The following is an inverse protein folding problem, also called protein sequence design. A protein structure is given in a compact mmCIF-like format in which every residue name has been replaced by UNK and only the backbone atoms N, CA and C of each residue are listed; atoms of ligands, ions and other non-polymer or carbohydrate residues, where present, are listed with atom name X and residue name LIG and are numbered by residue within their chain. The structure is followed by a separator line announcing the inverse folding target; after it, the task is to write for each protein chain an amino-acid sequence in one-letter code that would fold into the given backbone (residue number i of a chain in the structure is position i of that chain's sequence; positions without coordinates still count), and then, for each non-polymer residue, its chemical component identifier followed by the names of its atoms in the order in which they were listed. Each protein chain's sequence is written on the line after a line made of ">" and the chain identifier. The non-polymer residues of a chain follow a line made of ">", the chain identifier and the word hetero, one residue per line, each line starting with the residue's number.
data_IF_808148149012
#
_entry.id   IF_808148149012
#
_cell.length_a   1.000
_cell.length_b   1.000
_cell.length_c   1.000
_cell.angle_alpha   90.00
_cell.angle_beta   90.00
_cell.angle_gamma   90.00
#
_symmetry.space_group_name_H-M   'P 1'
#
loop_
_entity.id
_entity.type
_entity.pdbx_description
1 polymer ?
#
# COMPACT_ATOMS: atom_id res chain seq x y z
N UNK A 1 -20.46 -0.52 -14.60
CA UNK A 1 -19.37 -1.40 -15.60
C UNK A 1 -19.44 -1.25 -16.76
N UNK A 2 -20.87 -1.90 -17.56
CA UNK A 2 -20.75 -1.43 -18.80
C UNK A 2 -20.76 -0.10 -19.27
N UNK A 3 -21.12 1.25 -18.81
CA UNK A 3 -20.90 2.07 -19.73
C UNK A 3 -19.69 2.42 -19.31
N UNK A 4 -18.98 2.32 -18.46
CA UNK A 4 -17.43 2.46 -18.33
C UNK A 4 -16.16 1.60 -19.67
N UNK A 5 -17.03 0.46 -19.67
CA UNK A 5 -16.25 -0.55 -20.77
C UNK A 5 -16.54 0.07 -21.87
N UNK A 6 -17.94 0.35 -22.35
CA UNK A 6 -18.00 1.34 -23.53
C UNK A 6 -17.38 2.43 -23.78
N UNK A 7 -17.09 3.09 -22.43
CA UNK A 7 -15.77 4.29 -22.87
C UNK A 7 -14.54 4.13 -23.33
N UNK A 8 -14.37 3.00 -22.32
CA UNK A 8 -12.65 2.66 -22.77
C UNK A 8 -12.61 2.00 -23.93
N UNK A 9 -14.01 1.15 -24.51
CA UNK A 9 -13.41 0.77 -26.03
C UNK A 9 -13.43 1.92 -27.05
N UNK A 10 -14.72 2.72 -26.73
CA UNK A 10 -14.50 3.82 -27.70
C UNK A 10 -13.05 4.86 -27.74
N UNK A 11 -12.85 5.16 -26.51
CA UNK A 11 -11.45 5.81 -26.34
C UNK A 11 -10.34 4.95 -26.56
N UNK A 12 -10.08 3.74 -27.29
CA UNK A 12 -9.19 3.15 -27.53
C UNK A 12 -9.36 2.89 -28.94
N UNK A 13 -10.24 3.18 -29.81
CA UNK A 13 -10.63 3.15 -30.73
C UNK A 13 -10.89 3.56 -32.04
N UNK A 14 -11.34 4.78 -31.54
CA UNK A 14 -11.52 6.21 -32.06
C UNK A 14 -10.66 7.80 -31.60
N UNK A 15 -10.63 8.72 -32.17
CA UNK A 15 -9.93 10.07 -32.07
C UNK A 15 -10.98 10.61 -31.71
N UNK A 16 -10.94 10.85 -30.03
CA UNK A 16 -12.04 11.46 -28.89
C UNK A 16 -11.27 13.11 -29.15
N UNK A 17 -10.29 13.98 -30.26
CA UNK A 17 -10.16 15.28 -29.96
C UNK A 17 -10.92 16.01 -30.70
N UNK A 18 -11.77 16.59 -30.29
CA UNK A 18 -13.14 18.00 -30.43
C UNK A 18 -12.24 18.87 -31.33
N UNK A 19 -10.73 18.65 -31.08
CA UNK A 19 -10.31 20.59 -31.52
C UNK A 19 -9.53 20.33 -32.79
N UNK A 20 -9.91 18.99 -33.85
CA UNK A 20 -9.62 18.85 -35.21
C UNK A 20 -10.54 19.85 -35.56
N UNK A 21 -10.04 20.56 -37.32
CA UNK A 21 -10.48 21.29 -38.21
C UNK A 21 -11.71 19.87 -39.02
N UNK A 22 -11.23 19.12 -39.71
CA UNK A 22 -11.66 17.99 -39.67
C UNK A 22 -12.23 16.62 -39.37
N UNK A 23 -13.25 16.72 -37.96
CA UNK A 23 -13.83 15.69 -37.78
C UNK A 23 -14.69 14.55 -38.99
N UNK A 24 -13.92 13.36 -38.72
CA UNK A 24 -14.86 12.09 -39.56
C UNK A 24 -15.97 11.66 -38.65
N UNK A 25 -17.28 11.44 -39.59
CA UNK A 25 -18.43 11.24 -39.21
C UNK A 25 -18.14 10.19 -38.02
N UNK A 26 -17.34 9.40 -37.91
CA UNK A 26 -17.51 8.20 -37.31
C UNK A 26 -16.78 8.72 -35.49
N UNK A 27 -15.80 9.55 -36.07
CA UNK A 27 -15.41 10.05 -34.35
C UNK A 27 -15.82 10.85 -33.61
N UNK A 28 -16.99 11.66 -34.37
CA UNK A 28 -18.15 12.26 -34.17
C UNK A 28 -19.60 11.47 -33.38
N UNK A 29 -19.73 10.04 -34.22
CA UNK A 29 -20.52 9.38 -33.92
C UNK A 29 -20.05 8.56 -32.40
N UNK A 30 -18.80 8.12 -32.74
CA UNK A 30 -18.24 7.88 -31.23
C UNK A 30 -17.86 8.70 -29.90
N UNK A 31 -17.48 9.69 -30.14
CA UNK A 31 -17.53 10.56 -28.94
C UNK A 31 -18.88 10.97 -28.50
N UNK A 32 -20.56 11.17 -29.16
CA UNK A 32 -21.85 10.74 -28.78
C UNK A 32 -21.76 9.64 -28.19
N UNK A 33 -21.36 8.63 -28.23
CA UNK A 33 -21.61 7.20 -27.33
C UNK A 33 -21.10 7.13 -26.49
N UNK A 34 -19.89 7.67 -26.43
CA UNK A 34 -19.21 7.79 -25.33
C UNK A 34 -19.48 9.05 -24.31
N UNK A 35 -20.41 9.91 -24.73
CA UNK A 35 -20.46 10.85 -23.95
C UNK A 35 -21.98 10.57 -23.38
N UNK A 36 -22.50 10.03 -24.12
CA UNK A 36 -23.94 9.14 -23.68
C UNK A 36 -24.02 8.42 -22.55
N UNK A 37 -22.61 7.56 -22.84
CA UNK A 37 -22.20 6.37 -21.26
C UNK A 37 -21.58 7.34 -20.44
N UNK A 38 -20.82 7.91 -20.62
CA UNK A 38 -20.65 9.07 -19.59
C UNK A 38 -21.60 9.68 -18.62
N UNK A 39 -22.74 10.20 -19.32
CA UNK A 39 -24.02 10.65 -18.41
C UNK A 39 -24.85 9.69 -17.91
N UNK A 40 -24.94 8.27 -18.14
CA UNK A 40 -25.42 7.13 -18.02
C UNK A 40 -24.72 6.41 -16.95
N UNK A 41 -23.56 6.64 -16.98
CA UNK A 41 -22.48 6.40 -15.59
C UNK A 41 -22.62 7.24 -14.23
N UNK A 42 -22.62 8.85 -15.20
CA UNK A 42 -22.65 9.68 -13.66
C UNK A 42 -24.06 9.67 -12.99
N UNK A 43 -25.04 9.36 -13.73
CA UNK A 43 -26.61 9.22 -13.69
C UNK A 43 -26.83 8.51 -12.37
N UNK A 44 -26.38 6.78 -12.70
CA UNK A 44 -26.28 5.99 -12.04
C UNK A 44 -25.18 6.05 -10.29
N UNK A 45 -24.14 6.93 -10.38
CA UNK A 45 -23.67 7.08 -9.60
C UNK A 45 -24.53 8.11 -8.46
N UNK A 46 -24.70 9.49 -8.78
CA UNK A 46 -26.17 10.25 -8.48
C UNK A 46 -27.09 9.44 -7.75
N UNK A 47 -27.90 8.72 -8.77
CA UNK A 47 -29.18 7.74 -8.27
C UNK A 47 -28.36 6.71 -6.65
N UNK A 48 -27.53 6.22 -7.19
CA UNK A 48 -26.71 5.48 -6.15
C UNK A 48 -26.27 5.70 -4.83
N UNK A 49 -25.98 7.20 -4.63
CA UNK A 49 -25.59 8.18 -4.16
C UNK A 49 -26.68 8.26 -3.33
N UNK A 50 -28.01 8.87 -3.64
CA UNK A 50 -29.31 9.26 -3.11
C UNK A 50 -30.06 8.02 -2.74
N UNK A 51 -30.16 6.93 -2.70
CA UNK A 51 -30.38 5.41 -2.67
C UNK A 51 -30.05 5.57 -1.48
N UNK A 52 -28.29 5.33 -1.23
CA UNK A 52 -27.78 5.07 -0.37
C UNK A 52 -27.75 5.95 1.22
N UNK A 53 -27.91 7.23 0.49
CA UNK A 53 -28.47 8.53 1.30
C UNK A 53 -29.35 8.64 1.98
N UNK A 54 -30.51 7.98 1.65
CA UNK A 54 -31.88 7.33 1.77
C UNK A 54 -32.29 6.75 3.21
N UNK A 55 -31.29 5.19 2.80
CA UNK A 55 -30.80 3.83 3.67
C UNK A 55 -29.97 4.53 4.61
N UNK A 56 -29.87 5.97 4.91
CA UNK A 56 -28.74 6.48 6.15
C UNK A 56 -27.33 5.52 6.41
N UNK A 57 -26.86 4.45 4.97
CA UNK A 57 -25.61 4.25 4.88
C UNK A 57 -24.75 5.18 4.47
N UNK A 58 -24.81 6.34 3.69
CA UNK A 58 -23.68 6.66 3.28
C UNK A 58 -23.29 8.43 4.16
N UNK A 59 -23.78 8.53 4.74
CA UNK A 59 -23.37 9.37 6.63
C UNK A 59 -22.41 8.59 6.66
N UNK A 60 -22.31 7.21 7.58
CA UNK A 60 -21.47 6.52 8.38
C UNK A 60 -20.42 6.52 7.11
N UNK A 61 -20.64 5.75 6.17
CA UNK A 61 -19.49 5.53 5.01
C UNK A 61 -18.09 6.97 4.86
N UNK A 62 -19.08 8.02 4.41
CA UNK A 62 -18.14 9.05 4.15
C UNK A 62 -17.48 9.66 5.33
N UNK A 63 -18.34 9.83 6.86
CA UNK A 63 -17.15 10.22 8.32
C UNK A 63 -16.12 9.16 8.47
N UNK A 64 -16.60 7.73 8.08
CA UNK A 64 -15.65 7.03 8.41
C UNK A 64 -14.31 7.32 7.38
N UNK A 65 -14.87 7.40 6.18
CA UNK A 65 -13.53 7.59 4.94
C UNK A 65 -12.98 8.60 5.65
N UNK A 66 -13.75 9.87 5.94
CA UNK A 66 -12.98 11.27 6.49
C UNK A 66 -12.38 11.21 7.81
N UNK A 67 -12.41 10.50 8.61
CA UNK A 67 -11.32 10.18 9.86
C UNK A 67 -10.42 9.40 9.43
N UNK A 68 -10.33 8.43 8.33
CA UNK A 68 -9.42 7.44 8.00
C UNK A 68 -8.61 8.49 7.05
N UNK A 69 -8.89 9.52 6.14
CA UNK A 69 -8.30 9.82 5.20
C UNK A 69 -7.75 10.62 5.81
N UNK A 70 -7.63 11.94 7.16
CA UNK A 70 -7.52 12.54 8.03
C UNK A 70 -6.94 12.33 8.77
N UNK A 71 -6.28 11.02 9.36
CA UNK A 71 -5.57 10.12 9.93
C UNK A 71 -4.24 9.75 9.42
N UNK A 72 -4.15 9.55 8.28
CA UNK A 72 -3.55 9.39 7.21
C UNK A 72 -2.47 10.42 6.92
N UNK A 73 -3.79 11.84 6.36
CA UNK A 73 -2.59 13.36 6.80
C UNK A 73 -1.89 13.51 7.55
N UNK A 74 -2.29 13.49 8.67
CA UNK A 74 -2.07 13.63 9.89
C UNK A 74 -0.50 12.93 10.14
N UNK A 75 -0.69 11.42 9.81
CA UNK A 75 0.65 10.69 9.82
C UNK A 75 1.81 11.67 8.95
N UNK A 76 1.29 11.78 7.36
CA UNK A 76 2.08 12.24 6.76
C UNK A 76 2.51 13.61 7.45
N UNK A 77 2.24 14.43 7.69
CA UNK A 77 2.35 15.87 8.00
C UNK A 77 3.52 15.57 8.81
N UNK A 78 3.30 14.61 10.51
CA UNK A 78 3.91 14.31 11.53
C UNK A 78 5.14 13.42 11.01
N UNK A 79 5.11 13.06 10.17
CA UNK A 79 6.47 12.22 9.46
C UNK A 79 6.86 12.84 9.05
N UNK A 80 6.93 14.16 8.22
CA UNK A 80 7.66 14.98 7.39
C UNK A 80 8.59 16.06 8.57
N UNK A 81 7.57 16.27 9.45
CA UNK A 81 8.34 17.67 10.32
C UNK A 81 9.29 16.41 11.54
N UNK A 82 9.23 15.34 11.77
CA UNK A 82 9.80 14.22 12.40
C UNK A 82 11.19 14.02 11.55
N UNK A 83 10.89 13.87 10.12
CA UNK A 83 11.90 13.79 9.29
C UNK A 83 12.87 14.84 9.21
N UNK A 84 12.32 16.23 9.18
CA UNK A 84 13.27 17.82 8.92
C UNK A 84 13.76 17.63 10.20
N UNK A 85 13.28 17.38 11.47
CA UNK A 85 13.97 17.56 12.95
C UNK A 85 15.29 16.77 13.12
N UNK A 86 14.94 15.30 12.86
CA UNK A 86 15.96 14.40 12.29
C UNK A 86 17.08 14.84 11.47
N UNK A 87 17.05 15.02 10.15
CA UNK A 87 17.89 15.69 9.47
C UNK A 87 18.42 16.91 9.93
N UNK A 88 17.68 18.15 10.85
CA UNK A 88 18.46 19.18 11.17
C UNK A 88 19.66 18.71 11.88
N UNK A 89 19.37 17.87 12.75
CA UNK A 89 20.48 17.41 13.93
C UNK A 89 20.86 16.45 13.51
N UNK A 90 21.18 16.08 12.24
CA UNK A 90 21.95 14.82 11.79
C UNK A 90 22.04 13.93 12.20
N UNK A 91 20.53 13.25 13.26
CA UNK A 91 20.48 11.91 13.28
C UNK A 91 20.29 10.59 12.44
N UNK A 92 20.01 11.27 11.31
CA UNK A 92 20.08 10.01 9.77
C UNK A 92 21.48 9.70 10.38
N UNK A 93 22.59 10.68 10.54
CA UNK A 93 24.02 9.91 9.85
C UNK A 93 24.31 9.38 11.03
N UNK A 94 24.11 9.43 12.46
CA UNK A 94 24.27 8.39 13.61
C UNK A 94 23.71 6.72 13.28
N UNK A 95 22.41 6.75 12.87
CA UNK A 95 22.38 5.73 12.32
C UNK A 95 22.63 4.79 11.08
N UNK A 96 22.82 5.86 10.66
CA UNK A 96 23.39 5.26 9.15
C UNK A 96 24.67 4.88 9.23
N UNK A 97 25.96 5.53 10.04
CA UNK A 97 27.13 5.35 10.34
C UNK A 97 27.01 4.32 11.13
N UNK A 98 26.06 3.61 12.44
CA UNK A 98 26.25 2.78 13.30
C UNK A 98 25.13 1.59 12.04
N UNK A 99 24.92 1.88 11.46
CA UNK A 99 24.73 0.40 10.25
C UNK A 99 25.77 -0.16 9.74
N UNK A 100 26.26 1.30 9.23
CA UNK A 100 27.58 0.56 8.07
C UNK A 100 29.15 0.44 8.81
N UNK A 101 28.53 0.52 10.20
CA UNK A 101 29.84 0.08 11.00
C UNK A 101 29.81 -1.20 10.82
N UNK A 102 28.65 -2.03 10.33
CA UNK A 102 28.58 -3.95 10.16
C UNK A 102 29.25 -4.27 9.40
N UNK A 103 30.85 -4.75 9.20
CA UNK A 103 31.49 -5.47 7.92
C UNK A 103 30.77 -6.10 6.87
N UNK A 104 29.43 -6.62 7.53
CA UNK A 104 28.81 -7.41 6.14
C UNK A 104 27.39 -7.02 5.92
N UNK A 105 27.08 -6.06 4.93
CA UNK A 105 26.00 -5.93 4.26
C UNK A 105 24.59 -6.95 4.82
N UNK A 106 24.87 -8.34 4.87
CA UNK A 106 23.70 -8.85 5.65
C UNK A 106 23.39 -8.31 6.65
N UNK A 107 24.46 -7.89 8.17
CA UNK A 107 24.46 -8.30 9.18
C UNK A 107 23.42 -7.00 9.35
N UNK A 108 24.00 -5.61 8.61
CA UNK A 108 23.12 -4.17 8.64
C UNK A 108 21.70 -4.63 8.21
N UNK A 109 21.45 -5.48 7.24
CA UNK A 109 20.02 -5.58 6.42
C UNK A 109 19.17 -6.41 7.72
N UNK A 110 19.45 -7.65 7.99
CA UNK A 110 18.74 -8.51 9.58
C UNK A 110 18.70 -7.89 10.05
N UNK A 111 19.63 -6.66 10.73
CA UNK A 111 19.42 -5.93 11.59
C UNK A 111 18.15 -5.02 10.88
N UNK A 112 18.27 -4.50 10.46
CA UNK A 112 16.72 -3.59 9.52
C UNK A 112 15.74 -4.32 9.60
N UNK A 113 15.66 -5.73 9.37
CA UNK A 113 14.77 -6.08 9.22
C UNK A 113 14.25 -6.56 10.44
N UNK A 114 14.51 -7.06 11.61
CA UNK A 114 14.12 -7.16 12.77
C UNK A 114 14.00 -5.92 13.25
N UNK A 115 14.87 -4.64 13.22
CA UNK A 115 13.82 -3.10 14.30
C UNK A 115 12.40 -3.04 13.27
N UNK A 116 12.16 -2.99 11.83
CA UNK A 116 11.12 -3.33 11.00
C UNK A 116 9.78 -4.25 11.75
N UNK A 117 10.64 -5.08 11.94
CA UNK A 117 9.44 -6.54 12.44
C UNK A 117 9.02 -5.85 13.73
N UNK A 118 9.71 -5.69 14.55
CA UNK A 118 9.47 -5.18 15.93
C UNK A 118 8.94 -3.89 15.88
N UNK A 119 9.09 -2.66 15.20
CA UNK A 119 8.13 -1.51 15.14
C UNK A 119 6.72 -1.78 14.52
N UNK A 120 6.69 -2.77 13.74
CA UNK A 120 5.40 -3.20 13.29
C UNK A 120 4.91 -3.69 13.84
N UNK A 121 4.95 -4.04 15.65
CA UNK A 121 3.66 -4.44 16.38
C UNK A 121 3.20 -3.11 16.80
N UNK A 122 3.56 -2.02 16.83
CA UNK A 122 3.38 -0.86 17.59
C UNK A 122 2.75 0.44 16.31
N UNK A 123 3.73 0.52 15.23
CA UNK A 123 3.62 1.84 14.33
C UNK A 123 2.50 0.90 13.23
N UNK A 124 1.69 1.94 12.53
CA UNK A 124 0.85 1.37 11.11
C UNK A 124 2.37 1.45 10.03
N UNK A 125 2.20 0.73 9.34
CA UNK A 125 3.12 0.25 8.15
C UNK A 125 3.12 1.45 7.09
N UNK A 126 2.26 2.48 7.03
CA UNK A 126 2.44 4.18 6.63
C UNK A 126 3.10 4.78 7.56
N UNK A 127 3.78 4.81 9.08
CA UNK A 127 4.41 5.57 9.50
C UNK A 127 5.46 4.86 9.79
N UNK A 128 6.05 3.41 9.75
CA UNK A 128 6.75 2.87 9.14
C UNK A 128 7.82 3.28 7.60
N UNK A 129 6.85 3.30 6.83
CA UNK A 129 7.48 3.82 5.50
C UNK A 129 7.47 5.19 5.38
N UNK A 130 6.89 6.11 5.93
CA UNK A 130 7.39 7.93 5.74
C UNK A 130 8.24 7.90 7.00
N UNK A 131 8.49 7.22 7.68
CA UNK A 131 9.26 7.61 8.84
C UNK A 131 10.87 6.68 8.83
N UNK A 132 10.73 5.29 8.95
CA UNK A 132 11.69 4.47 9.19
C UNK A 132 12.51 4.42 7.99
N UNK A 133 12.01 4.24 6.66
CA UNK A 133 12.56 4.03 5.47
C UNK A 133 13.06 5.18 4.89
N UNK A 134 12.96 5.93 5.35
CA UNK A 134 13.51 7.42 4.84
C UNK A 134 15.37 7.58 5.62
N UNK A 135 14.95 7.15 6.49
CA UNK A 135 16.35 7.14 7.64
C UNK A 135 17.44 5.70 6.92
N UNK A 136 16.68 5.05 7.04
CA UNK A 136 17.07 3.30 6.94
C UNK A 136 17.49 3.20 5.73
N UNK A 137 16.78 3.58 4.48
CA UNK A 137 16.67 3.30 2.87
C UNK A 137 18.36 3.36 2.64
N UNK A 138 18.85 4.68 2.89
CA UNK A 138 20.21 5.05 2.19
C UNK A 138 21.21 3.93 2.50
N UNK A 139 20.97 2.73 3.41
CA UNK A 139 21.54 1.80 3.88
C UNK A 139 21.47 0.78 3.12
N UNK A 140 20.10 0.65 3.13
CA UNK A 140 19.95 -0.68 2.69
C UNK A 140 19.50 -0.92 1.29
N UNK A 141 18.99 0.52 0.57
CA UNK A 141 19.22 0.18 -0.85
C UNK A 141 20.57 0.90 -1.66
N UNK A 142 21.53 1.00 -0.54
CA UNK A 142 23.24 1.66 -1.04
C UNK A 142 24.08 0.73 -1.69
N UNK A 143 23.72 -0.54 -1.29
CA UNK A 143 24.38 -1.81 -0.84
C UNK A 143 24.37 -2.37 -2.12
N UNK A 144 24.88 -3.94 -2.09
CA UNK A 144 24.77 -4.79 -3.37
C UNK A 144 23.52 -5.19 -3.52
N UNK A 145 22.68 -5.42 -2.67
CA UNK A 145 21.37 -6.13 -3.17
C UNK A 145 20.61 -5.29 -3.96
N UNK A 146 19.56 -6.28 -5.08
CA UNK A 146 18.74 -5.56 -5.72
C UNK A 146 17.60 -4.90 -4.60
N UNK A 147 17.46 -3.69 -5.33
CA UNK A 147 16.28 -2.33 -4.62
C UNK A 147 14.79 -3.23 -5.11
N UNK A 148 14.57 -4.06 -5.84
CA UNK A 148 13.38 -4.72 -6.06
C UNK A 148 13.01 -5.72 -4.51
N UNK A 149 14.28 -6.46 -4.89
CA UNK A 149 14.28 -7.40 -3.66
C UNK A 149 14.68 -7.09 -2.44
N UNK A 150 15.24 -6.05 -2.00
CA UNK A 150 15.27 -5.68 -0.87
C UNK A 150 13.72 -4.64 -0.79
N UNK A 151 13.10 -3.90 -1.28
CA UNK A 151 12.03 -4.02 -1.54
C UNK A 151 10.49 -4.59 -0.90
N UNK A 152 10.91 -5.92 -1.62
CA UNK A 152 9.65 -6.81 -1.50
C UNK A 152 10.29 -7.70 0.03
N UNK A 153 11.30 -7.55 0.44
CA UNK A 153 11.64 -8.48 1.64
C UNK A 153 11.26 -7.76 2.79
N UNK A 154 11.30 -6.15 2.95
CA UNK A 154 10.77 -5.30 3.66
C UNK A 154 9.09 -5.31 3.60
N UNK A 155 8.39 -5.52 2.27
CA UNK A 155 6.89 -5.83 2.53
C UNK A 155 6.65 -6.73 3.40
N UNK A 156 6.80 -7.52 2.94
CA UNK A 156 6.68 -8.96 3.18
C UNK A 156 7.03 -9.09 4.81
N UNK A 157 7.87 -8.30 5.44
CA UNK A 157 8.48 -8.57 6.45
C UNK A 157 7.19 -7.66 7.76
N UNK A 158 7.06 -6.24 6.81
CA UNK A 158 6.06 -5.53 7.38
C UNK A 158 4.76 -6.18 7.62
N UNK A 159 4.16 -7.01 6.56
CA UNK A 159 2.80 -7.95 6.44
C UNK A 159 2.98 -8.40 7.46
N UNK A 160 4.21 -9.65 7.68
CA UNK A 160 4.43 -10.89 9.08
C UNK A 160 4.09 -9.82 10.08
N UNK A 161 4.54 -9.05 10.37
CA UNK A 161 5.12 -8.01 11.91
C UNK A 161 2.98 -7.90 12.07
N UNK A 162 2.50 -7.68 11.27
CA UNK A 162 1.00 -6.98 11.14
C UNK A 162 0.29 -7.83 11.51
N UNK A 163 0.28 -9.50 11.23
CA UNK A 163 -0.30 -10.83 11.46
C UNK A 163 0.35 -10.92 12.91
N UNK A 164 1.47 -10.80 13.36
CA UNK A 164 2.34 -11.11 14.12
C UNK A 164 1.23 -11.30 16.10
N UNK A 165 0.76 -12.18 16.73
CA UNK A 165 0.96 -11.62 17.89
C UNK A 165 1.59 -11.39 18.92
N UNK A 166 1.46 -10.05 19.96
CA UNK A 166 0.43 -10.04 20.46
C UNK A 166 -0.13 -8.56 20.15
N UNK A 167 0.17 -7.68 19.12
CA UNK A 167 0.04 -6.65 18.98
C UNK A 167 -0.21 -6.32 17.40
N UNK A 168 -0.45 -7.49 16.55
CA UNK A 168 -0.75 -7.44 15.19
C UNK A 168 -1.56 -6.35 14.49
N UNK A 169 -1.59 -5.07 14.49
CA UNK A 169 -2.49 -4.21 13.91
C UNK A 169 -4.26 -4.58 13.18
N UNK A 170 -3.80 -5.88 12.07
CA UNK A 170 -4.89 -6.40 11.44
C UNK A 170 -6.05 -7.52 12.35
N UNK A 171 -5.01 -8.05 13.89
CA UNK A 171 -6.13 -8.91 14.82
C UNK A 171 -6.91 -7.85 15.00
N UNK A 172 -6.63 -7.21 15.61
CA UNK A 172 -7.37 -5.32 16.30
C UNK A 172 -8.83 -5.82 15.19
N UNK A 173 -8.73 -5.29 13.92
CA UNK A 173 -9.55 -5.08 13.00
C UNK A 173 -10.19 -6.23 13.10
N UNK A 174 -9.95 -7.31 12.82
CA UNK A 174 -10.52 -8.62 13.34
C UNK A 174 -11.15 -8.54 14.30
N UNK A 175 -10.91 -8.46 15.28
CA UNK A 175 -11.19 -8.73 16.76
C UNK A 175 -12.96 -7.69 16.93
N UNK A 176 -12.78 -6.46 16.20
CA UNK A 176 -13.48 -5.52 16.27
C UNK A 176 -14.54 -5.94 15.80
N UNK A 177 -14.56 -6.79 14.28
CA UNK A 177 -15.82 -7.41 13.62
C UNK A 177 -16.04 -8.79 14.26
N UNK A 178 -15.01 -9.52 14.93
CA UNK A 178 -15.53 -11.43 14.81
C UNK A 178 -16.51 -11.15 15.66
N UNK A 179 -17.60 -11.56 15.47
CA UNK A 179 -18.70 -12.44 17.17
C UNK A 179 -18.44 -12.93 18.38
N UNK A 180 -19.38 -12.62 18.89
CA UNK A 180 -18.76 -12.43 20.23
C UNK A 180 -18.36 -13.97 20.87
N UNK A 181 -18.66 -14.86 20.28
CA UNK A 181 -18.35 -15.66 20.02
C UNK A 181 -16.64 -16.68 20.15
N UNK A 182 -16.12 -15.95 19.28
CA UNK A 182 -14.91 -15.62 18.43
C UNK A 182 -14.14 -15.30 19.56
N UNK A 183 -13.69 -15.81 20.66
CA UNK A 183 -12.44 -14.96 21.45
C UNK A 183 -10.40 -15.09 20.60
N UNK A 184 -10.29 -13.91 21.36
CA UNK A 184 -8.78 -13.44 20.65
C UNK A 184 -7.60 -14.59 21.06
N UNK A 185 -8.07 -15.81 21.55
CA UNK A 185 -6.83 -17.15 21.61
C UNK A 185 -7.60 -17.89 20.63
N UNK A 186 -9.42 -17.86 20.03
CA UNK A 186 -8.88 -18.43 18.78
C UNK A 186 -8.24 -17.42 17.18
N UNK A 187 -8.29 -16.08 17.37
CA UNK A 187 -7.73 -15.54 16.48
C UNK A 187 -6.68 -15.61 16.56
N UNK A 188 -5.73 -15.54 17.46
CA UNK A 188 -4.01 -16.36 17.98
C UNK A 188 -4.47 -17.51 17.12
N UNK A 189 -4.64 -18.51 17.53
CA UNK A 189 -4.28 -19.78 17.03
C UNK A 189 -4.52 -20.31 15.72
N UNK A 190 -5.61 -19.43 14.97
CA UNK A 190 -5.64 -19.25 13.71
C UNK A 190 -4.79 -18.73 12.65
N UNK A 191 -4.40 -17.47 13.29
CA UNK A 191 -2.92 -16.88 12.61
C UNK A 191 -2.11 -17.81 12.69
N UNK A 192 -1.12 -18.21 13.74
CA UNK A 192 -0.36 -18.99 13.50
C UNK A 192 0.34 -19.44 12.45
N UNK A 193 -0.46 -20.66 11.65
CA UNK A 193 0.00 -21.33 9.87
C UNK A 193 0.34 -20.35 9.14
N UNK A 194 -0.89 -19.31 9.22
CA UNK A 194 -0.65 -18.04 8.44
C UNK A 194 1.12 -17.05 8.49
N UNK A 195 1.40 -16.93 9.52
CA UNK A 195 2.68 -16.35 10.38
C UNK A 195 3.52 -17.38 9.33
N UNK A 196 3.57 -18.34 9.97
CA UNK A 196 4.94 -19.40 9.95
C UNK A 196 4.82 -19.47 7.87
N UNK A 197 3.94 -19.85 6.76
CA UNK A 197 3.78 -19.52 6.22
C UNK A 197 4.56 -18.37 5.57
N UNK A 198 4.47 -16.80 5.53
CA UNK A 198 4.96 -15.79 5.37
C UNK A 198 6.77 -16.12 5.69
N UNK A 199 6.75 -16.20 7.19
CA UNK A 199 8.48 -16.78 7.53
C UNK A 199 9.01 -17.06 6.74
N UNK A 200 8.34 -18.54 6.15
CA UNK A 200 9.11 -19.68 5.45
C UNK A 200 8.98 -18.70 3.78
N UNK A 201 8.41 -18.16 3.74
CA UNK A 201 7.92 -17.25 2.15
C UNK A 201 9.16 -16.28 2.41
N UNK A 202 9.39 -15.29 3.35
CA UNK A 202 10.70 -14.67 4.01
C UNK A 202 12.16 -15.22 3.84
N UNK A 203 12.06 -16.64 3.93
CA UNK A 203 13.37 -17.10 4.10
C UNK A 203 13.54 -18.04 2.85
N UNK A 204 12.88 -18.45 1.73
CA UNK A 204 12.40 -18.33 0.39
C UNK A 204 13.10 -17.70 -0.52
N UNK A 205 12.49 -16.16 0.16
CA UNK A 205 12.73 -14.99 -0.76
C UNK A 205 14.25 -14.77 -0.59
N UNK A 206 15.03 -14.75 0.19
CA UNK A 206 16.34 -14.76 1.03
C UNK A 206 17.06 -15.51 0.31
N UNK A 207 16.81 -16.81 0.14
CA UNK A 207 17.85 -17.82 -0.43
C UNK A 207 17.77 -17.98 -1.76
N UNK A 208 16.29 -17.47 -2.48
CA UNK A 208 16.43 -17.26 -3.75
C UNK A 208 15.96 -16.34 -4.36
N UNK A 209 16.70 -15.22 -4.36
CA UNK A 209 16.07 -13.43 -4.66
C UNK A 209 15.68 -13.34 -6.40
N UNK A 210 15.98 -14.37 -7.31
CA UNK A 210 15.87 -14.85 -8.08
C UNK A 210 14.16 -15.04 -8.43
N UNK A 211 13.61 -15.32 -7.67
CA UNK A 211 11.63 -15.52 -7.74
C UNK A 211 11.32 -13.83 -7.65
N UNK A 212 11.70 -13.09 -7.37
CA UNK A 212 11.53 -11.47 -6.97
C UNK A 212 11.43 -10.88 -8.73
N UNK A 213 12.86 -10.74 -8.82
CA UNK A 213 13.51 -10.24 -10.34
C UNK A 213 13.48 -10.85 -11.88
N UNK A 214 12.81 -12.19 -11.76
CA UNK A 214 12.55 -12.81 -12.84
C UNK A 214 11.36 -12.00 -13.75
N UNK A 215 10.49 -12.13 -13.02
CA UNK A 215 9.18 -11.39 -13.63
C UNK A 215 9.42 -9.92 -14.22
N UNK A 216 10.00 -9.05 -13.68
CA UNK A 216 10.12 -7.75 -13.94
C UNK A 216 11.13 -7.61 -14.83
N UNK A 217 12.18 -9.08 -15.31
CA UNK A 217 13.47 -8.92 -16.37
C UNK A 217 12.54 -9.50 -17.59
N UNK A 218 11.63 -10.02 -17.49
CA UNK A 218 10.86 -10.40 -18.62
C UNK A 218 10.09 -9.77 -19.07
N UNK A 219 9.34 -8.25 -18.65
CA UNK A 219 8.84 -7.28 -18.83
C UNK A 219 9.34 -6.50 -19.50
N UNK A 220 10.98 -6.28 -19.24
CA UNK A 220 11.95 -5.19 -20.07
C UNK A 220 12.99 -6.19 -20.59
#
# INVERSE_FOLDING_TARGET
>A
ALAIMVMLLVGVNFDMRLGQPDLALEDMLAFMVAFGAFLYAMFGIFWSCWYLYRESVLAPVVRETAKVTSMVFTILIGSQLLNLVLISFGGEHYIQDFLRSFSNEWTAFLIVMLVLFVLGFVLDFLEIIYIVIPIVGPVIYGGSFDPKWVTIMVAVNLQTSFLTPPFGFALFYLRGVAPKEVTTAHIYRGIVPFVLIQVLGLVLLALVPQVVTIVPALLN
#
